data_IF_394775254103
#
_entry.id   IF_394775254103
#
_cell.length_a   1.000
_cell.length_b   1.000
_cell.length_c   1.000
_cell.angle_alpha   90.00
_cell.angle_beta   90.00
_cell.angle_gamma   90.00
#
_symmetry.space_group_name_H-M   'P 1'
#
loop_
_entity.id
_entity.type
_entity.pdbx_description
1 polymer ?
#
# COMPACT_ATOMS: atom_id res chain seq x y z
N UNK A 1 13.85 -11.54 21.15
CA UNK A 1 12.45 -10.42 21.72
C UNK A 1 11.74 -11.43 22.75
N UNK A 2 11.28 -10.63 23.79
CA UNK A 2 10.01 -10.68 24.71
C UNK A 2 8.65 -10.45 24.03
N UNK A 3 7.92 -10.94 24.43
CA UNK A 3 6.61 -10.24 24.38
C UNK A 3 6.25 -9.06 24.25
N UNK A 4 6.72 -8.85 25.35
CA UNK A 4 6.61 -6.89 25.48
C UNK A 4 7.41 -6.18 24.63
N UNK A 5 8.78 -6.79 24.30
CA UNK A 5 9.40 -6.14 23.17
C UNK A 5 8.56 -6.23 21.66
N UNK A 6 8.48 -7.25 21.91
CA UNK A 6 7.16 -7.38 19.73
C UNK A 6 5.71 -6.63 19.91
N UNK A 7 5.50 -6.64 21.64
CA UNK A 7 4.25 -5.40 21.62
C UNK A 7 4.38 -4.29 21.02
N UNK A 8 5.57 -4.06 21.92
CA UNK A 8 6.18 -2.33 21.55
C UNK A 8 6.84 -2.28 20.09
N UNK A 9 7.37 -3.10 19.38
CA UNK A 9 7.85 -2.90 18.29
C UNK A 9 6.29 -2.86 17.19
N UNK A 10 5.35 -3.72 17.68
CA UNK A 10 3.97 -3.87 16.54
C UNK A 10 3.01 -1.98 16.68
N UNK A 11 3.30 -1.71 18.13
CA UNK A 11 2.75 -0.43 18.41
C UNK A 11 3.98 0.54 17.73
N UNK A 12 5.13 0.47 17.49
CA UNK A 12 5.82 1.72 16.66
C UNK A 12 5.78 1.38 15.20
N UNK A 13 6.00 0.34 14.69
CA UNK A 13 5.72 -0.32 13.20
C UNK A 13 4.14 0.47 12.70
N UNK A 14 3.18 0.35 13.75
CA UNK A 14 1.85 0.82 13.18
C UNK A 14 2.48 2.09 13.01
N UNK A 15 2.52 3.05 14.19
CA UNK A 15 2.98 4.53 13.99
C UNK A 15 3.68 5.13 13.11
N UNK A 16 4.82 4.28 12.46
CA UNK A 16 5.56 5.10 11.59
C UNK A 16 4.77 4.62 9.97
N UNK A 17 4.11 3.16 10.08
CA UNK A 17 3.30 3.53 8.72
C UNK A 17 1.93 4.03 8.35
N UNK A 18 1.39 4.47 9.47
CA UNK A 18 0.50 6.12 9.60
C UNK A 18 0.97 7.11 9.54
N UNK A 19 2.17 7.42 9.75
CA UNK A 19 2.90 8.81 9.50
C UNK A 19 3.46 8.53 7.73
N UNK A 20 3.68 7.64 7.05
CA UNK A 20 4.06 7.29 5.87
C UNK A 20 3.01 7.31 4.91
N UNK A 21 2.01 6.68 5.44
CA UNK A 21 1.02 6.68 4.44
C UNK A 21 0.50 8.35 4.55
N UNK A 22 0.30 9.30 5.71
CA UNK A 22 -0.18 10.07 5.87
C UNK A 22 0.76 11.69 4.95
N UNK A 23 2.00 10.79 4.76
CA UNK A 23 2.65 11.67 4.46
C UNK A 23 2.56 11.19 2.48
N UNK A 24 2.79 10.31 2.09
CA UNK A 24 2.06 9.82 0.77
C UNK A 24 1.39 9.92 0.39
N UNK A 25 -0.07 10.29 1.42
CA UNK A 25 -1.32 10.69 0.91
C UNK A 25 -1.74 12.17 0.53
N UNK A 26 -0.61 13.71 1.03
CA UNK A 26 -0.28 14.45 0.85
C UNK A 26 0.50 14.52 0.23
N UNK A 27 1.38 14.21 -0.64
CA UNK A 27 2.21 14.19 -1.73
C UNK A 27 1.24 13.98 -2.93
N UNK A 28 0.54 13.07 -2.99
CA UNK A 28 -0.35 12.22 -4.21
C UNK A 28 -1.85 13.04 -4.50
N UNK A 29 -2.16 13.46 -3.59
CA UNK A 29 -3.68 13.97 -2.83
C UNK A 29 -3.68 15.49 -4.65
N UNK A 30 -3.71 15.46 -5.49
CA UNK A 30 -4.07 16.28 -6.67
C UNK A 30 -5.73 16.31 -6.71
N UNK A 31 -6.32 17.57 -6.14
CA UNK A 31 -8.16 17.30 -6.08
C UNK A 31 -8.53 16.41 -5.18
N UNK A 32 -7.58 16.57 -4.16
CA UNK A 32 -8.85 15.71 -2.97
C UNK A 32 -8.73 14.29 -2.86
N UNK A 33 -8.15 13.30 -3.64
CA UNK A 33 -8.25 12.24 -3.93
C UNK A 33 -6.93 11.21 -3.94
N UNK A 34 -7.10 10.44 -2.77
CA UNK A 34 -5.25 9.64 -2.24
C UNK A 34 -5.03 8.33 -3.07
N UNK A 35 -5.78 8.32 -4.11
CA UNK A 35 -5.78 7.18 -5.23
C UNK A 35 -5.25 7.52 -6.38
N UNK A 36 -5.52 8.68 -6.93
CA UNK A 36 -5.20 9.73 -7.72
C UNK A 36 -3.82 8.51 -9.42
N UNK A 37 -2.66 8.14 -8.05
CA UNK A 37 -1.81 7.94 -8.77
C UNK A 37 -2.28 6.42 -9.22
N UNK A 38 -3.03 5.57 -8.86
CA UNK A 38 -3.14 4.43 -8.99
C UNK A 38 -4.44 4.71 -10.13
N UNK A 39 -5.56 5.38 -10.01
CA UNK A 39 -5.89 5.21 -10.96
C UNK A 39 -5.79 5.97 -12.61
N UNK A 40 -4.78 6.38 -12.61
CA UNK A 40 -3.74 7.30 -13.80
C UNK A 40 -3.17 5.59 -14.32
N UNK A 41 -2.06 5.37 -13.32
CA UNK A 41 -1.36 3.91 -13.88
C UNK A 41 -2.58 2.61 -14.38
N UNK A 42 -3.10 2.22 -13.40
CA UNK A 42 -4.37 1.97 -14.04
C UNK A 42 -4.69 1.66 -15.49
N UNK A 43 -4.91 2.90 -15.96
CA UNK A 43 -5.55 3.00 -17.46
C UNK A 43 -4.14 3.01 -18.21
N UNK A 44 -3.12 3.22 -17.88
CA UNK A 44 -1.54 2.90 -18.23
C UNK A 44 -1.23 1.58 -19.08
N UNK A 45 -1.64 0.63 -17.51
CA UNK A 45 -1.20 -1.07 -17.14
C UNK A 45 -2.04 -1.23 -18.17
N UNK A 46 -3.70 -0.97 -18.27
CA UNK A 46 -4.45 -1.57 -19.06
C UNK A 46 -4.32 -2.11 -20.72
N UNK A 47 -3.87 -1.16 -20.94
CA UNK A 47 -2.98 -0.60 -22.10
C UNK A 47 -2.50 -2.00 -22.65
N UNK A 48 -1.12 -2.22 -21.68
CA UNK A 48 -0.19 -2.77 -21.88
C UNK A 48 -0.64 -4.43 -21.56
N UNK A 49 -1.37 -5.05 -20.22
CA UNK A 49 -1.23 -6.22 -19.65
C UNK A 49 -2.62 -6.51 -18.77
N UNK A 50 -3.56 -5.84 -19.25
CA UNK A 50 -4.94 -5.85 -18.65
C UNK A 50 -5.04 -5.87 -16.90
N UNK A 51 -4.35 -4.87 -16.50
CA UNK A 51 -4.77 -4.51 -15.33
C UNK A 51 -5.60 -3.70 -15.43
N UNK A 52 -7.04 -3.47 -14.83
CA UNK A 52 -8.00 -2.89 -15.26
C UNK A 52 -8.52 -2.40 -13.70
N UNK A 53 -7.92 -2.19 -12.50
CA UNK A 53 -8.40 -1.82 -11.80
C UNK A 53 -7.06 -1.41 -10.51
N UNK A 54 -7.68 -0.37 -9.74
CA UNK A 54 -6.62 0.32 -9.03
C UNK A 54 -5.67 -0.39 -8.12
N UNK A 55 -6.94 -1.75 -7.41
CA UNK A 55 -5.98 -2.56 -5.97
C UNK A 55 -4.97 -3.62 -6.67
N UNK A 56 -5.40 -3.78 -8.26
CA UNK A 56 -4.50 -4.68 -9.48
C UNK A 56 -3.40 -3.91 -9.28
N UNK A 57 -2.64 -2.80 -9.75
CA UNK A 57 -1.76 -1.50 -10.03
C UNK A 57 -0.97 -1.55 -8.65
N UNK A 58 -2.12 -1.53 -6.93
CA UNK A 58 -1.23 -1.34 -6.66
C UNK A 58 -0.10 -2.72 -5.80
N UNK A 59 -1.01 -3.52 -6.08
CA UNK A 59 -0.36 -5.08 -6.38
C UNK A 59 1.08 -5.26 -7.51
N UNK A 60 0.48 -4.20 -8.93
CA UNK A 60 1.64 -4.70 -10.10
C UNK A 60 2.59 -3.73 -9.38
N UNK A 61 2.63 -2.86 -8.21
CA UNK A 61 3.74 -1.79 -7.96
C UNK A 61 4.44 -2.15 -6.77
N UNK A 62 3.48 -3.42 -6.02
CA UNK A 62 4.31 -3.76 -4.94
C UNK A 62 5.13 -5.28 -5.37
N UNK A 63 4.93 -5.01 -6.51
CA UNK A 63 6.40 -6.26 -6.87
C UNK A 63 8.09 -5.66 -7.17
N UNK A 64 8.02 -4.40 -6.96
CA UNK A 64 9.03 -3.75 -6.95
C UNK A 64 9.67 -3.82 -5.21
N UNK A 65 8.35 -3.48 -4.03
CA UNK A 65 8.87 -3.52 -3.15
C UNK A 65 9.34 -4.84 -2.89
N UNK A 66 8.83 -6.40 -3.39
CA UNK A 66 9.40 -7.41 -3.07
C UNK A 66 10.49 -7.84 -3.70
N UNK A 67 11.15 -7.10 -4.65
CA UNK A 67 12.27 -7.15 -5.01
C UNK A 67 13.64 -6.57 -4.16
N UNK A 68 13.15 -5.55 -3.71
CA UNK A 68 14.02 -4.65 -2.45
C UNK A 68 13.89 -5.43 -0.94
N UNK A 69 13.14 -6.04 -0.45
CA UNK A 69 13.09 -6.95 0.54
C UNK A 69 13.85 -7.96 0.02
N UNK A 70 14.15 -8.96 -1.19
CA UNK A 70 14.76 -9.81 -1.05
C UNK A 70 16.14 -9.41 -1.46
N UNK A 71 16.76 -8.32 -1.88
CA UNK A 71 17.63 -7.56 -1.81
C UNK A 71 18.38 -7.22 -0.87
N UNK A 72 17.37 -6.80 0.43
CA UNK A 72 17.54 -6.77 2.06
C UNK A 72 17.57 -7.86 2.77
N UNK A 73 17.40 -9.04 2.36
CA UNK A 73 17.31 -10.39 2.89
C UNK A 73 18.84 -11.06 2.34
N UNK A 74 19.24 -11.03 1.04
CA UNK A 74 20.76 -11.50 0.41
C UNK A 74 21.71 -10.38 1.08
N UNK A 75 21.60 -9.63 1.80
CA UNK A 75 22.43 -8.59 2.74
C UNK A 75 23.01 -9.41 3.42
N UNK A 76 24.14 -9.04 4.33
CA UNK A 76 24.88 -9.50 5.80
C UNK A 76 23.76 -8.79 7.21
N UNK A 77 23.19 -9.44 7.66
CA UNK A 77 22.86 -9.19 9.53
C UNK A 77 23.31 -7.53 10.29
N UNK A 78 24.72 -7.50 9.93
CA UNK A 78 25.36 -6.99 10.36
C UNK A 78 25.85 -5.29 9.66
N UNK A 79 25.65 -5.35 8.00
CA UNK A 79 25.32 -4.58 7.45
C UNK A 79 24.17 -3.89 7.33
N UNK A 80 22.91 -4.14 7.61
CA UNK A 80 21.75 -3.88 7.86
C UNK A 80 21.18 -2.70 8.58
N UNK A 81 21.38 -1.54 7.92
CA UNK A 81 20.56 -0.60 9.14
C UNK A 81 18.92 -0.82 9.41
N UNK A 82 18.81 -0.60 10.63
CA UNK A 82 17.37 -0.73 11.26
C UNK A 82 16.15 0.16 10.51
N UNK A 83 17.01 1.42 10.01
CA UNK A 83 15.77 1.77 9.61
C UNK A 83 15.69 1.94 8.09
N UNK A 84 16.53 0.87 7.25
CA UNK A 84 16.63 0.58 5.52
C UNK A 84 14.99 -0.81 6.16
N UNK A 85 15.34 -1.64 6.95
CA UNK A 85 14.81 -2.56 7.07
C UNK A 85 13.11 -1.96 7.54
N UNK A 86 12.98 -1.50 8.44
CA UNK A 86 12.11 -1.02 8.72
C UNK A 86 11.38 0.34 7.87
N UNK A 87 11.89 0.43 6.81
CA UNK A 87 11.44 1.33 4.96
C UNK A 87 11.08 0.21 4.55
N UNK A 88 11.50 -0.92 4.22
CA UNK A 88 11.37 -2.15 3.44
C UNK A 88 10.29 -2.84 3.72
N UNK A 89 10.05 -3.23 4.76
CA UNK A 89 8.75 -4.22 5.27
C UNK A 89 8.17 -3.33 5.59
N UNK A 90 8.32 -1.64 5.59
CA UNK A 90 6.96 -0.74 6.31
C UNK A 90 6.11 -0.49 4.62
N UNK A 91 7.22 -0.60 3.47
CA UNK A 91 6.21 -0.52 2.14
C UNK A 91 5.12 -1.20 2.07
N UNK A 92 6.06 -2.50 2.00
CA UNK A 92 4.90 -3.97 1.81
C UNK A 92 3.31 -4.16 2.51
N UNK A 93 3.79 -3.18 3.88
CA UNK A 93 2.34 -3.23 4.84
C UNK A 93 1.68 -1.82 4.05
N UNK A 94 2.48 -1.09 4.13
CA UNK A 94 1.58 0.50 3.39
C UNK A 94 0.78 -0.31 1.99
N UNK A 95 1.75 -0.93 1.28
CA UNK A 95 0.77 -1.49 -0.03
C UNK A 95 -0.89 -2.61 0.28
N UNK A 96 -0.61 -3.07 0.95
CA UNK A 96 -1.87 -3.87 2.03
C UNK A 96 -2.55 -2.89 2.18
N UNK A 97 -2.41 -2.27 2.67
CA UNK A 97 -3.19 -1.18 3.54
C UNK A 97 -4.19 -0.21 2.49
N UNK A 98 -3.08 -0.27 1.63
CA UNK A 98 -3.68 0.83 0.42
C UNK A 98 -4.57 -0.24 -1.03
N UNK A 99 -4.32 -1.55 -0.71
CA UNK A 99 -5.21 -2.52 -1.44
C UNK A 99 -6.12 -2.64 -0.85
N UNK A 100 -6.68 -3.16 0.32
CA UNK A 100 -7.68 -2.98 1.44
C UNK A 100 -8.53 -2.09 1.36
N UNK A 101 -8.08 -0.80 1.54
CA UNK A 101 -8.91 0.17 1.37
C UNK A 101 -9.58 0.66 0.06
N UNK A 102 -8.34 0.02 -1.18
CA UNK A 102 -9.42 0.12 -2.47
C UNK A 102 -10.34 -0.96 -2.39
N UNK A 103 -10.17 -1.90 -2.52
CA UNK A 103 -10.84 -3.41 -2.33
C UNK A 103 -12.12 -2.70 -1.81
N UNK A 104 -12.45 -2.14 -0.59
CA UNK A 104 -13.39 -1.68 0.63
C UNK A 104 -14.38 -0.44 -0.50
N UNK A 105 -13.34 0.19 -1.01
CA UNK A 105 -14.36 1.33 -1.82
C UNK A 105 -14.77 1.03 -3.07
N UNK A 106 -14.25 -0.12 -3.72
CA UNK A 106 -15.05 -0.53 -5.14
C UNK A 106 -16.22 -1.85 -4.31
N UNK A 107 -16.19 -2.44 -2.97
CA UNK A 107 -17.08 -3.19 -3.06
C UNK A 107 -18.38 -2.24 -2.46
N UNK A 108 -18.06 -1.02 -1.42
CA UNK A 108 -19.01 0.12 -1.31
C UNK A 108 -19.81 1.21 -2.70
N UNK A 109 -19.13 0.66 -3.81
CA UNK A 109 -19.46 1.57 -4.63
C UNK A 109 -20.75 0.95 -5.71
N UNK A 110 -20.66 -0.94 -4.93
CA UNK A 110 -21.54 -1.76 -5.36
C UNK A 110 -22.55 -1.50 -4.68
N UNK A 111 -22.75 -1.74 -3.70
CA UNK A 111 -23.74 -1.19 -2.55
C UNK A 111 -24.77 0.08 -3.39
N UNK A 112 -24.29 1.03 -3.55
CA UNK A 112 -25.10 2.51 -3.65
C UNK A 112 -25.64 2.51 -4.99
N UNK A 113 -25.55 1.57 -5.84
CA UNK A 113 -25.88 1.11 -7.09
C UNK A 113 -27.32 0.41 -6.60
N UNK A 114 -27.48 -0.47 -5.89
CA UNK A 114 -28.92 -1.12 -5.72
C UNK A 114 -30.03 -0.16 -5.10
N UNK A 115 -29.61 0.96 -4.61
CA UNK A 115 -30.54 1.85 -4.45
C UNK A 115 -31.58 2.86 -5.32
N UNK A 116 -31.14 2.71 -6.24
CA UNK A 116 -31.13 3.79 -7.19
C UNK A 116 -32.45 4.15 -8.02
N UNK A 117 -32.99 2.56 -8.32
CA UNK A 117 -34.62 2.25 -9.09
C UNK A 117 -35.61 2.11 -8.32
N UNK A 118 -35.84 2.74 -7.39
CA UNK A 118 -37.49 2.36 -7.64
C UNK A 118 -37.78 4.34 -6.84
N UNK A 119 -38.24 5.23 -8.12
CA UNK A 119 -39.57 6.01 -7.49
C UNK A 119 -39.82 6.62 -9.27
#
# INVERSE_FOLDING_TARGET
>A
MTNKEFNDFLLWQQGVSFEVLNRKANEYAANNYRFHNFNIAKDILKLIGKIDTKPKTAFAFMTKHFVSLIDLLNEQPEELAEEIIAEKCGDLINYTHFIHAMLLEEKHKGECNCKGNNQ
#
